data_IF_302427673903
#
_entry.id   IF_302427673903
#
_cell.length_a   1.000
_cell.length_b   1.000
_cell.length_c   1.000
_cell.angle_alpha   90.00
_cell.angle_beta   90.00
_cell.angle_gamma   90.00
#
_symmetry.space_group_name_H-M   'P 1'
#
loop_
_entity.id
_entity.type
_entity.pdbx_description
1 polymer ?
#
# COMPACT_ATOMS: atom_id res chain seq x y z
N UNK A 1 -9.28 12.60 -2.58
CA UNK A 1 -8.56 11.37 -2.86
C UNK A 1 -9.00 10.45 -1.77
N UNK A 2 -9.55 9.08 -2.23
CA UNK A 2 -9.83 7.95 -1.61
C UNK A 2 -8.72 7.19 -1.47
N UNK A 3 -8.73 6.23 -0.54
CA UNK A 3 -7.51 5.30 -0.44
C UNK A 3 -8.28 3.79 -0.53
N UNK A 4 -7.79 2.85 -1.19
CA UNK A 4 -7.87 1.41 -0.83
C UNK A 4 -6.94 0.73 -0.60
N UNK A 5 -7.25 -0.25 0.68
CA UNK A 5 -5.71 -1.20 0.87
C UNK A 5 -6.46 -2.24 0.56
N UNK A 6 -5.86 -3.15 -0.54
CA UNK A 6 -6.15 -4.87 -0.96
C UNK A 6 -5.42 -5.52 -0.19
N UNK A 7 -5.96 -6.64 1.16
CA UNK A 7 -5.85 -7.35 2.16
C UNK A 7 -6.34 -8.91 2.19
N UNK A 8 -6.02 -9.14 0.81
CA UNK A 8 -6.95 -10.23 0.36
C UNK A 8 -5.92 -11.08 -0.16
N UNK A 9 -6.64 -12.39 -0.20
CA UNK A 9 -5.62 -13.69 -0.99
C UNK A 9 -5.26 -14.92 0.24
N UNK A 10 -5.59 -15.98 -0.26
CA UNK A 10 -5.42 -17.01 0.55
C UNK A 10 -3.80 -17.43 1.65
N UNK A 11 -3.16 -16.55 0.97
CA UNK A 11 -1.98 -16.44 1.78
C UNK A 11 -0.94 -17.93 2.23
N UNK A 12 -0.96 -19.07 0.75
CA UNK A 12 -0.68 -20.43 1.20
C UNK A 12 0.70 -20.31 0.94
N UNK A 13 1.44 -19.63 0.33
CA UNK A 13 2.94 -19.51 0.45
C UNK A 13 3.73 -18.96 1.54
N UNK A 14 2.61 -18.87 2.82
CA UNK A 14 3.53 -18.46 3.93
C UNK A 14 2.25 -19.53 5.05
N UNK A 15 1.54 -21.10 4.83
CA UNK A 15 1.46 -21.97 5.07
C UNK A 15 2.81 -22.56 5.74
N UNK A 16 2.68 -23.00 7.14
CA UNK A 16 1.43 -23.34 7.94
C UNK A 16 0.99 -21.61 9.00
N UNK A 17 1.61 -20.90 8.62
CA UNK A 17 1.61 -19.83 9.11
C UNK A 17 -0.51 -19.00 9.19
N UNK A 18 0.08 -19.05 7.96
CA UNK A 18 -1.47 -18.39 7.58
C UNK A 18 -2.60 -19.14 7.56
N UNK A 19 -2.57 -20.45 8.23
CA UNK A 19 -4.06 -20.63 8.17
C UNK A 19 -4.82 -20.62 9.19
N UNK A 20 -4.42 -19.64 10.77
CA UNK A 20 -5.89 -19.29 11.03
C UNK A 20 -5.71 -17.88 11.07
N UNK A 21 -5.01 -17.10 10.35
CA UNK A 21 -4.67 -15.37 10.74
C UNK A 21 -4.82 -15.00 8.75
N UNK A 22 -4.88 -14.04 8.31
CA UNK A 22 -4.61 -13.61 7.35
C UNK A 22 -3.10 -13.10 7.23
N UNK A 23 -2.61 -12.91 6.30
CA UNK A 23 -1.02 -12.74 5.88
C UNK A 23 -1.03 -10.87 6.35
N UNK A 24 -1.56 -10.20 5.96
CA UNK A 24 -1.36 -8.90 6.27
C UNK A 24 -1.77 -8.67 8.22
N UNK A 25 -2.04 -9.32 8.61
CA UNK A 25 -2.57 -9.65 10.45
C UNK A 25 -0.89 -10.05 11.08
N UNK A 26 0.05 -10.58 10.51
CA UNK A 26 1.22 -10.91 10.64
C UNK A 26 1.88 -10.15 11.11
N UNK A 27 2.69 -10.37 12.30
CA UNK A 27 3.62 -9.43 12.81
C UNK A 27 4.57 -8.86 11.84
N UNK A 28 5.47 -7.59 11.33
CA UNK A 28 6.62 -7.16 10.66
C UNK A 28 7.08 -5.92 11.76
N UNK A 29 8.11 -6.97 13.10
CA UNK A 29 8.91 -6.70 13.42
C UNK A 29 8.01 -6.38 14.90
N UNK A 30 7.94 -5.01 15.07
CA UNK A 30 6.83 -4.64 16.55
C UNK A 30 5.55 -4.03 16.02
N UNK A 31 4.63 -4.42 14.51
CA UNK A 31 3.64 -4.09 14.43
C UNK A 31 2.59 -5.08 13.15
N UNK A 32 1.82 -4.92 13.09
CA UNK A 32 0.87 -6.11 12.21
C UNK A 32 1.86 -4.99 10.66
N UNK A 33 1.28 -5.75 9.78
CA UNK A 33 1.98 -5.99 8.02
C UNK A 33 0.96 -4.66 7.53
N UNK A 34 -0.34 -4.40 7.82
CA UNK A 34 -1.32 -3.80 7.42
C UNK A 34 -1.06 -2.52 7.62
N UNK A 35 -0.55 -1.99 8.52
CA UNK A 35 0.32 -0.86 9.45
C UNK A 35 0.97 0.19 8.00
N UNK A 36 1.92 -0.60 7.69
CA UNK A 36 2.94 -0.13 6.27
C UNK A 36 2.11 0.17 5.47
N UNK A 37 1.26 -0.27 4.73
CA UNK A 37 0.52 0.00 4.01
C UNK A 37 -0.90 0.99 4.00
N UNK A 38 -0.82 0.74 4.95
CA UNK A 38 -2.06 2.08 5.55
C UNK A 38 -0.99 3.26 6.19
N UNK A 39 -0.29 2.97 6.40
CA UNK A 39 1.12 4.36 6.73
C UNK A 39 1.16 5.16 5.39
N UNK A 40 1.14 4.59 4.00
CA UNK A 40 1.72 5.03 3.04
C UNK A 40 0.19 6.34 2.16
N UNK A 41 -0.90 5.59 2.48
CA UNK A 41 -2.12 5.94 3.03
C UNK A 41 -2.15 7.86 3.48
N UNK A 42 -2.18 7.37 4.91
CA UNK A 42 -1.76 8.55 5.67
C UNK A 42 -0.99 9.62 5.32
N UNK A 43 0.45 9.07 5.12
CA UNK A 43 1.04 9.95 4.22
C UNK A 43 0.92 10.64 3.40
N UNK A 44 0.17 9.97 2.41
CA UNK A 44 -0.09 10.83 1.16
C UNK A 44 -1.37 12.07 1.08
N UNK A 45 -1.68 12.03 2.96
CA UNK A 45 -2.87 13.09 3.43
C UNK A 45 -4.13 12.14 3.03
N UNK A 46 -4.49 10.55 2.92
CA UNK A 46 -5.63 9.94 2.42
C UNK A 46 -6.23 9.77 3.54
N UNK A 47 -7.86 10.22 4.10
CA UNK A 47 -8.24 10.13 5.26
C UNK A 47 -9.52 8.62 4.76
N UNK A 48 -10.00 9.05 4.27
CA UNK A 48 -11.27 7.85 3.38
C UNK A 48 -10.59 6.64 2.77
N UNK A 49 -10.54 5.83 3.72
CA UNK A 49 -9.89 4.16 3.32
C UNK A 49 -11.11 3.22 3.25
N UNK A 50 -10.91 2.60 2.69
CA UNK A 50 -11.96 1.07 2.05
C UNK A 50 -10.27 -0.04 2.56
N UNK A 51 -10.72 -1.14 3.30
CA UNK A 51 -10.28 -1.93 3.63
C UNK A 51 -10.80 -3.32 2.68
N UNK A 52 -10.26 -3.77 1.65
CA UNK A 52 -11.07 -5.61 1.10
C UNK A 52 -10.27 -6.44 1.52
N UNK A 53 -11.15 -7.08 2.17
CA UNK A 53 -10.21 -8.63 2.60
C UNK A 53 -11.69 -9.52 1.82
N UNK A 54 -10.76 -10.62 2.30
CA UNK A 54 -11.66 -11.79 2.44
C UNK A 54 -12.60 -12.28 3.64
N UNK A 55 -13.84 -12.88 3.41
CA UNK A 55 -15.21 -12.66 4.37
C UNK A 55 -14.53 -13.19 6.14
N UNK A 56 -13.86 -14.40 5.86
CA UNK A 56 -13.01 -14.61 6.83
C UNK A 56 -12.03 -13.97 7.73
N UNK A 57 -11.45 -13.05 7.03
CA UNK A 57 -10.47 -12.29 8.02
C UNK A 57 -10.84 -10.84 7.81
N UNK A 58 -11.67 -10.94 7.29
CA UNK A 58 -12.28 -9.22 7.84
C UNK A 58 -12.54 -8.70 9.40
N UNK A 59 -12.91 -10.08 10.29
CA UNK A 59 -13.40 -9.00 11.44
C UNK A 59 -11.76 -9.02 11.99
N UNK A 60 -10.93 -9.55 11.53
CA UNK A 60 -9.97 -9.66 12.14
C UNK A 60 -8.93 -8.14 12.26
N UNK A 61 -9.26 -7.38 10.57
CA UNK A 61 -8.85 -5.86 10.57
C UNK A 61 -9.99 -5.03 11.27
N UNK A 62 -11.37 -5.35 12.02
CA UNK A 62 -11.95 -4.35 11.94
C UNK A 62 -11.95 -4.58 13.77
N UNK A 63 -11.44 -5.66 13.95
CA UNK A 63 -10.80 -5.43 15.56
C UNK A 63 -9.49 -4.70 15.86
N UNK A 64 -8.58 -4.70 14.87
CA UNK A 64 -7.40 -4.34 14.90
C UNK A 64 -7.43 -2.34 14.88
N UNK A 65 -8.01 -1.95 13.86
CA UNK A 65 -8.21 -0.39 13.20
C UNK A 65 -9.50 -0.06 13.35
N UNK A 66 -10.66 -0.65 13.86
CA UNK A 66 -11.88 0.07 14.39
C UNK A 66 -11.91 0.82 13.33
N UNK A 67 -13.09 2.13 13.54
CA UNK A 67 -13.50 2.51 12.64
C UNK A 67 -11.95 3.88 11.73
N UNK A 68 -10.89 3.68 12.54
CA UNK A 68 -9.41 4.31 12.30
C UNK A 68 -9.57 5.48 13.16
N UNK A 69 -10.80 5.83 13.94
CA UNK A 69 -10.60 7.31 14.25
C UNK A 69 -9.75 7.52 15.55
N UNK A 70 -9.14 6.34 15.55
CA UNK A 70 -7.42 6.27 16.43
C UNK A 70 -6.43 7.37 15.47
N UNK A 71 -6.56 7.21 14.40
CA UNK A 71 -5.45 7.77 13.68
C UNK A 71 -6.11 8.91 12.68
N UNK A 72 -7.24 9.50 13.47
CA UNK A 72 -7.73 10.64 13.08
C UNK A 72 -8.33 10.42 11.17
N UNK A 73 -8.52 9.32 10.53
CA UNK A 73 -9.09 8.57 9.61
C UNK A 73 -10.05 8.36 9.89
N UNK A 74 -10.91 7.71 8.38
CA UNK A 74 -12.17 7.26 8.29
C UNK A 74 -11.99 6.03 7.65
N UNK A 75 -12.28 4.65 8.31
CA UNK A 75 -12.22 2.99 7.81
C UNK A 75 -13.22 2.70 7.48
N UNK A 76 -13.75 2.32 6.71
CA UNK A 76 -14.99 1.01 5.42
C UNK A 76 -13.98 -0.08 5.66
N UNK A 77 -14.95 -0.84 5.66
CA UNK A 77 -14.58 -2.19 4.97
C UNK A 77 -15.39 -3.14 3.86
N UNK A 78 -15.19 -4.15 3.39
CA UNK A 78 -15.90 -4.80 2.24
C UNK A 78 -15.19 -5.75 2.08
N UNK A 79 -16.25 -6.79 1.64
CA UNK A 79 -15.44 -8.12 1.54
C UNK A 79 -15.17 -8.28 -0.10
N UNK A 80 -13.74 -8.92 -0.26
CA UNK A 80 -13.70 -10.01 -1.81
C UNK A 80 -13.72 -11.22 -1.40
N UNK A 81 -15.22 -11.60 -2.08
CA UNK A 81 -15.12 -13.32 -1.70
C UNK A 81 -14.61 -14.39 -2.64
N UNK A 82 -14.15 -13.94 -3.85
CA UNK A 82 -12.73 -14.92 -4.03
C UNK A 82 -11.72 -13.39 -5.16
N UNK A 83 -10.56 -14.71 -5.05
CA UNK A 83 -9.54 -12.93 -5.45
C UNK A 83 -9.48 -13.21 -6.94
N UNK A 84 -10.10 -12.84 -7.68
CA UNK A 84 -10.66 -12.51 -8.64
C UNK A 84 -9.54 -11.32 -10.05
N UNK A 85 -8.56 -11.33 -9.08
CA UNK A 85 -7.12 -9.92 -9.33
C UNK A 85 -7.53 -8.62 -8.91
N UNK A 86 -6.39 -8.06 -9.12
CA UNK A 86 -6.01 -6.61 -8.34
C UNK A 86 -7.04 -5.51 -8.81
N UNK A 87 -7.66 -5.41 -9.94
CA UNK A 87 -8.23 -4.84 -10.39
C UNK A 87 -9.53 -4.51 -10.30
N UNK A 88 -9.90 -6.13 -9.43
CA UNK A 88 -11.37 -6.48 -8.78
C UNK A 88 -11.94 -5.40 -8.35
N UNK A 89 -10.62 -4.69 -6.97
CA UNK A 89 -10.68 -3.62 -5.94
C UNK A 89 -11.25 -2.06 -6.52
N UNK A 90 -11.28 -2.09 -7.90
CA UNK A 90 -11.90 -0.75 -8.25
C UNK A 90 -13.77 -0.91 -8.60
N UNK A 91 -13.90 -2.20 -8.94
CA UNK A 91 -15.38 -2.62 -8.88
C UNK A 91 -16.15 -2.86 -7.36
N UNK A 92 -15.50 -3.72 -6.75
CA UNK A 92 -15.72 -3.95 -5.29
C UNK A 92 -15.80 -2.10 -4.37
N UNK A 93 -15.31 -1.25 -4.81
CA UNK A 93 -14.99 -0.08 -4.05
C UNK A 93 -16.11 1.44 -4.77
N UNK A 94 -16.42 0.70 -5.96
CA UNK A 94 -17.10 2.08 -6.89
C UNK A 94 -18.13 2.81 -6.15
N UNK A 95 -18.56 2.38 -5.17
CA UNK A 95 -19.55 3.11 -4.24
C UNK A 95 -18.80 4.00 -3.59
N UNK A 96 -17.70 3.21 -3.21
CA UNK A 96 -16.89 4.05 -1.86
C UNK A 96 -16.34 4.96 -2.38
N UNK A 97 -15.57 4.71 -3.88
CA UNK A 97 -14.70 5.45 -5.02
C UNK A 97 -15.72 7.13 -4.81
N UNK A 98 -16.89 7.24 -5.58
CA UNK A 98 -18.27 7.56 -5.85
C UNK A 98 -17.26 8.56 -7.24
N UNK A 99 -17.29 9.64 -7.24
CA UNK A 99 -16.53 10.80 -8.18
C UNK A 99 -15.32 11.40 -7.47
N UNK A 100 -14.58 10.62 -6.45
CA UNK A 100 -13.03 10.87 -6.38
C UNK A 100 -12.06 10.16 -7.15
N UNK A 101 -10.53 10.43 -7.09
CA UNK A 101 -9.61 9.54 -7.17
C UNK A 101 -9.01 8.57 -6.05
N UNK A 102 -8.57 7.42 -6.23
CA UNK A 102 -8.17 6.58 -5.88
C UNK A 102 -6.76 6.08 -5.87
N UNK A 103 -6.58 6.20 -4.28
CA UNK A 103 -4.89 5.59 -4.29
C UNK A 103 -5.57 3.68 -3.78
N UNK A 104 -4.67 2.86 -4.75
CA UNK A 104 -4.74 1.64 -4.13
C UNK A 104 -3.57 1.07 -3.82
N UNK A 105 -3.30 0.51 -2.59
CA UNK A 105 -2.42 0.19 -2.36
C UNK A 105 -2.55 -1.80 -1.75
N UNK A 106 -1.52 -2.40 -1.91
CA UNK A 106 -1.62 -3.62 -1.30
C UNK A 106 -1.35 -3.73 -0.09
N UNK A 107 -1.95 -4.37 0.13
CA UNK A 107 -1.66 -4.75 1.94
C UNK A 107 -0.51 -5.32 2.34
N UNK A 108 0.19 -5.96 1.83
CA UNK A 108 1.52 -6.87 1.96
C UNK A 108 2.63 -6.20 1.57
N UNK A 109 3.12 -5.00 1.16
CA UNK A 109 3.82 -4.00 0.73
C UNK A 109 4.14 -3.33 1.51
N UNK A 110 5.19 -3.07 2.06
CA UNK A 110 5.88 -2.21 2.66
C UNK A 110 6.89 -1.61 2.29
N UNK A 111 7.01 0.13 2.12
CA UNK A 111 7.69 1.47 1.44
C UNK A 111 8.55 1.84 2.22
N UNK A 112 10.08 2.13 2.38
CA UNK A 112 10.89 3.26 3.44
C UNK A 112 11.70 4.12 2.15
N UNK A 113 11.74 5.22 2.69
CA UNK A 113 12.95 5.77 2.02
C UNK A 113 12.76 7.14 2.22
N UNK A 114 13.95 8.16 1.84
CA UNK A 114 13.88 9.35 1.92
C UNK A 114 12.82 10.17 1.08
N UNK A 115 12.38 11.45 1.50
CA UNK A 115 11.35 11.84 0.31
C UNK A 115 9.85 11.07 0.18
N UNK A 116 9.95 10.24 0.80
CA UNK A 116 8.57 9.00 0.16
C UNK A 116 7.25 9.80 0.08
N UNK A 117 7.07 10.60 1.20
CA UNK A 117 6.05 11.94 1.66
C UNK A 117 5.55 12.74 0.32
N UNK A 118 6.99 13.09 -0.13
CA UNK A 118 6.74 14.19 -1.44
C UNK A 118 6.48 13.76 -2.36
N UNK A 119 6.95 12.19 -2.76
CA UNK A 119 6.64 11.21 -3.70
C UNK A 119 5.23 10.81 -3.73
N UNK A 120 4.00 10.78 -2.98
CA UNK A 120 2.96 10.29 -2.41
C UNK A 120 2.04 11.61 -2.83
N UNK A 121 2.44 12.82 -2.37
CA UNK A 121 1.81 13.63 -2.29
C UNK A 121 1.43 14.74 -4.16
N UNK A 122 2.77 14.15 -4.95
CA UNK A 122 2.86 14.41 -5.99
C UNK A 122 1.85 13.55 -6.80
N UNK A 123 1.94 12.75 -6.75
CA UNK A 123 1.21 11.53 -7.24
C UNK A 123 -0.14 11.38 -7.06
N UNK A 124 -0.87 12.16 -5.42
CA UNK A 124 -2.22 12.68 -5.04
C UNK A 124 -2.90 13.54 -6.49
N UNK A 125 -1.48 14.62 -6.14
CA UNK A 125 -1.59 16.05 -7.41
C UNK A 125 -2.14 15.80 -8.81
N UNK A 126 -1.28 14.57 -8.99
CA UNK A 126 -1.24 14.30 -10.89
C UNK A 126 -2.34 13.81 -11.31
N UNK A 127 -2.88 12.48 -10.09
CA UNK A 127 -4.33 12.32 -10.30
C UNK A 127 -5.39 13.50 -10.15
N UNK A 128 -5.65 14.14 -9.33
CA UNK A 128 -6.42 15.27 -8.82
C UNK A 128 -6.64 16.01 -9.78
N UNK A 129 -5.27 16.93 -10.61
CA UNK A 129 -5.79 17.90 -10.94
C UNK A 129 -4.51 17.65 -12.51
N UNK A 130 -4.25 16.94 -12.82
CA UNK A 130 -3.78 16.41 -14.50
C UNK A 130 -4.53 15.48 -15.05
N UNK A 131 -5.48 14.58 -14.20
CA UNK A 131 -6.16 13.21 -14.46
C UNK A 131 -5.29 12.40 -14.97
N UNK A 132 -3.99 12.44 -14.77
CA UNK A 132 -3.52 11.32 -14.92
C UNK A 132 -2.93 9.98 -13.85
N UNK A 133 -3.18 8.70 -14.02
CA UNK A 133 -2.37 8.09 -13.48
C UNK A 133 -1.01 7.89 -13.01
N UNK A 134 -0.69 7.41 -11.59
CA UNK A 134 1.09 7.26 -11.05
C UNK A 134 1.32 5.69 -10.91
N UNK A 135 2.27 5.25 -11.35
CA UNK A 135 2.72 4.13 -10.56
C UNK A 135 3.93 4.14 -10.42
N UNK A 136 4.59 3.33 -9.81
CA UNK A 136 6.10 3.02 -9.61
C UNK A 136 7.07 1.96 -10.03
N UNK A 137 7.96 2.38 -10.30
CA UNK A 137 8.62 1.28 -10.51
C UNK A 137 10.08 1.19 -9.80
N UNK A 138 10.70 0.03 -9.34
CA UNK A 138 11.17 -0.39 -8.31
C UNK A 138 12.11 -0.98 -9.03
N UNK A 139 13.82 -0.97 -9.02
CA UNK A 139 14.82 -1.89 -9.85
C UNK A 139 15.12 -2.85 -8.67
N UNK A 140 14.23 -4.34 -9.54
CA UNK A 140 14.66 -5.56 -9.16
C UNK A 140 15.70 -6.44 -9.70
N UNK A 141 16.10 -7.83 -8.93
CA UNK A 141 17.19 -8.49 -9.46
C UNK A 141 16.47 -9.83 -10.49
N UNK A 142 15.08 -9.94 -9.86
CA UNK A 142 13.68 -10.92 -10.87
C UNK A 142 12.56 -10.38 -11.16
N UNK A 143 12.78 -9.47 -12.14
CA UNK A 143 11.77 -8.68 -12.48
C UNK A 143 10.28 -9.71 -12.54
N UNK A 144 10.47 -10.88 -13.27
CA UNK A 144 9.97 -11.74 -14.21
C UNK A 144 8.74 -12.30 -13.12
N UNK A 145 9.26 -11.59 -11.78
CA UNK A 145 7.63 -12.15 -10.89
C UNK A 145 6.98 -10.86 -10.95
N UNK A 146 7.01 -10.16 -11.38
CA UNK A 146 6.04 -8.99 -11.17
C UNK A 146 5.99 -8.52 -12.61
N UNK A 147 4.41 -7.41 -12.52
CA UNK A 147 3.90 -6.29 -13.87
C UNK A 147 5.70 -5.81 -13.98
N UNK A 148 6.15 -5.66 -15.13
CA UNK A 148 7.77 -5.16 -15.72
C UNK A 148 7.27 -3.64 -16.53
N UNK A 149 8.04 -2.51 -16.33
CA UNK A 149 7.96 -1.13 -17.06
C UNK A 149 9.28 -1.15 -18.17
N UNK A 150 9.19 -0.86 -19.40
CA UNK A 150 10.05 -0.52 -20.43
C UNK A 150 9.72 1.00 -20.06
N UNK A 151 11.51 1.42 -20.84
CA UNK A 151 11.49 2.70 -20.64
C UNK A 151 12.51 3.34 -21.72
N UNK A 152 11.99 4.06 -22.70
CA UNK A 152 12.91 5.05 -23.50
C UNK A 152 14.41 5.16 -22.44
N UNK A 153 15.43 5.80 -23.59
CA UNK A 153 16.55 6.61 -23.11
C UNK A 153 16.38 7.51 -22.65
N UNK A 154 15.41 8.77 -22.58
CA UNK A 154 14.74 9.67 -21.55
C UNK A 154 13.94 9.37 -20.87
N UNK A 155 13.36 8.32 -20.37
CA UNK A 155 12.68 7.73 -18.96
C UNK A 155 10.92 7.44 -19.54
N UNK A 156 10.60 7.97 -20.65
CA UNK A 156 9.21 7.28 -20.95
C UNK A 156 9.11 5.97 -20.72
N UNK A 157 8.21 5.41 -20.10
CA UNK A 157 7.43 4.29 -20.06
C UNK A 157 6.60 3.74 -21.69
N UNK A 158 7.49 2.74 -21.70
CA UNK A 158 6.83 2.73 -23.81
C UNK A 158 6.01 1.21 -23.32
N UNK A 159 6.36 0.61 -22.41
CA UNK A 159 5.12 -1.04 -22.05
C UNK A 159 5.52 -1.23 -20.31
N UNK A 160 4.23 -1.76 -20.07
CA UNK A 160 4.11 -2.33 -19.37
C UNK A 160 3.52 -3.75 -18.99
N UNK A 161 4.35 -5.15 -18.72
CA UNK A 161 4.10 -6.19 -19.19
C UNK A 161 4.05 -7.28 -17.38
N UNK A 162 3.22 -7.95 -17.59
CA UNK A 162 2.72 -8.96 -16.63
C UNK A 162 3.32 -10.05 -16.48
N UNK A 163 4.74 -10.33 -15.51
CA UNK A 163 5.10 -11.60 -14.99
C UNK A 163 6.08 -12.20 -16.52
N UNK A 164 6.23 -10.96 -17.38
CA UNK A 164 6.75 -11.66 -18.55
C UNK A 164 8.32 -12.77 -18.83
N UNK A 165 7.91 -13.31 -19.47
CA UNK A 165 9.29 -14.86 -19.10
C UNK A 165 10.40 -14.24 -19.97
N UNK A 166 10.56 -13.06 -20.22
CA UNK A 166 11.54 -12.71 -20.99
C UNK A 166 11.44 -10.59 -20.58
N UNK A 167 11.92 -10.19 -19.51
CA UNK A 167 11.75 -9.04 -19.46
C UNK A 167 12.41 -7.98 -20.11
N UNK A 168 11.87 -7.11 -20.30
CA UNK A 168 12.63 -5.77 -20.95
C UNK A 168 13.40 -4.82 -20.06
N UNK A 169 13.06 -4.60 -18.81
CA UNK A 169 13.79 -4.13 -17.89
C UNK A 169 13.84 -5.00 -16.67
N UNK A 170 14.61 -4.40 -15.51
CA UNK A 170 14.54 -4.95 -14.30
C UNK A 170 13.67 -3.61 -13.52
N UNK A 171 13.11 -2.81 -13.69
CA UNK A 171 11.94 -2.10 -13.49
C UNK A 171 10.38 -2.75 -13.06
N UNK A 172 10.38 -3.49 -11.61
CA UNK A 172 9.02 -3.82 -11.46
C UNK A 172 8.22 -2.63 -10.64
N UNK A 173 6.54 -3.26 -11.74
CA UNK A 173 5.37 -2.25 -10.92
C UNK A 173 5.42 -2.25 -9.49
N UNK A 174 5.55 -1.69 -8.51
CA UNK A 174 4.95 -1.55 -6.77
C UNK A 174 3.92 -1.74 -6.55
N UNK A 175 3.43 -2.58 -5.62
CA UNK A 175 2.07 -2.67 -4.98
C UNK A 175 1.10 -1.14 -4.67
N UNK A 176 1.29 -0.07 -5.44
CA UNK A 176 0.86 1.04 -4.67
C UNK A 176 1.28 2.15 -6.00
N UNK A 177 -0.60 2.18 -6.39
CA UNK A 177 -1.34 2.94 -7.53
C UNK A 177 -1.86 4.54 -7.38
N UNK A 178 -1.89 5.50 -8.33
CA UNK A 178 -2.67 6.53 -7.71
C UNK A 178 -3.21 6.42 -9.15
N UNK A 179 -4.26 6.70 -9.20
CA UNK A 179 -5.84 7.09 -10.47
C UNK A 179 -6.72 8.35 -10.45
N UNK A 180 -6.51 8.61 -11.26
CA UNK A 180 -8.09 9.31 -11.69
C UNK A 180 -9.34 8.82 -11.74
N UNK A 181 -10.17 9.49 -11.42
CA UNK A 181 -11.86 8.48 -10.98
C UNK A 181 -12.19 7.30 -12.06
N UNK A 182 -11.87 8.10 -13.34
CA UNK A 182 -12.39 7.19 -14.63
C UNK A 182 -11.55 5.53 -14.63
N UNK A 183 -10.73 5.35 -13.41
CA UNK A 183 -10.22 3.90 -13.17
C UNK A 183 -11.26 3.02 -13.28
N UNK A 184 -11.94 3.15 -12.50
CA UNK A 184 -13.46 2.28 -12.53
C UNK A 184 -14.19 1.93 -13.54
N UNK A 185 -14.00 3.09 -14.66
CA UNK A 185 -14.85 2.44 -16.05
C UNK A 185 -13.51 1.98 -16.52
N UNK A 186 -11.87 2.08 -16.47
CA UNK A 186 -11.45 1.40 -17.06
C UNK A 186 -11.76 -0.61 -16.13
N UNK A 187 -11.47 -0.08 -15.10
CA UNK A 187 -11.67 -1.48 -14.50
C UNK A 187 -12.66 -2.15 -15.18
N UNK A 188 -13.97 -1.52 -15.47
CA UNK A 188 -15.17 -2.31 -15.88
C UNK A 188 -15.12 -2.82 -17.22
N UNK A 189 -13.65 -2.31 -18.22
CA UNK A 189 -13.55 -2.83 -19.41
C UNK A 189 -12.86 -3.49 -19.72
N UNK A 190 -11.99 -3.78 -18.44
CA UNK A 190 -11.30 -5.08 -18.74
C UNK A 190 -11.75 -6.08 -18.97
N UNK A 191 -11.16 -7.65 -19.40
CA UNK A 191 -10.91 -8.69 -19.46
C UNK A 191 -9.94 -9.65 -18.46
N UNK A 192 -10.48 -10.54 -18.14
CA UNK A 192 -9.64 -11.80 -17.07
C UNK A 192 -8.77 -12.22 -18.14
N UNK A 193 -7.24 -12.17 -17.42
CA UNK A 193 -5.89 -12.45 -18.21
C UNK A 193 -6.27 -13.91 -18.60
N UNK A 194 -5.13 -15.02 -18.85
CA UNK A 194 -5.12 -15.87 -19.32
C UNK A 194 -4.95 -17.11 -17.86
N UNK A 195 -4.71 -16.49 -16.77
CA UNK A 195 -4.77 -16.68 -15.60
C UNK A 195 -5.91 -16.59 -14.54
N UNK A 196 -7.33 -16.40 -15.29
CA UNK A 196 -8.62 -15.72 -14.91
C UNK A 196 -9.08 -14.86 -13.86
N UNK A 197 -7.26 -13.91 -13.83
CA UNK A 197 -7.48 -12.88 -13.34
C UNK A 197 -7.72 -11.23 -13.68
N UNK A 198 -8.54 -10.56 -13.11
CA UNK A 198 -8.62 -8.74 -13.65
C UNK A 198 -7.40 -8.24 -13.34
N UNK A 199 -6.44 -8.37 -14.03
CA UNK A 199 -4.96 -7.75 -13.90
C UNK A 199 -4.86 -6.21 -13.79
N UNK A 200 -4.26 -5.78 -13.02
CA UNK A 200 -4.15 -4.37 -12.54
C UNK A 200 -3.17 -3.93 -13.99
N UNK A 201 -2.03 -4.70 -14.25
CA UNK A 201 -1.01 -4.62 -15.39
C UNK A 201 -2.07 -3.83 -16.08
N UNK A 202 -3.69 -4.88 -16.89
CA UNK A 202 -4.30 -4.53 -17.99
C UNK A 202 -4.77 -3.00 -17.77
N UNK A 203 -5.11 -2.38 -16.34
CA UNK A 203 -6.00 -1.39 -16.05
C UNK A 203 -4.37 0.07 -16.84
N UNK A 204 -3.38 -0.07 -15.88
CA UNK A 204 -2.05 0.68 -16.23
C UNK A 204 -1.78 0.69 -17.25
N UNK A 205 -1.44 -0.29 -18.89
CA UNK A 205 -1.75 -0.39 -20.04
C UNK A 205 -2.66 0.83 -20.82
N UNK A 206 -3.90 0.32 -20.20
CA UNK A 206 -4.91 1.49 -20.25
C UNK A 206 -4.50 3.18 -20.59
N UNK A 207 -4.15 3.36 -19.49
CA UNK A 207 -3.51 4.46 -19.25
C UNK A 207 -2.72 5.06 -19.40
N UNK A 208 -1.60 3.32 -19.84
CA UNK A 208 -0.48 4.02 -20.99
C UNK A 208 -0.72 4.18 -22.19
N UNK A 209 -1.56 3.69 -23.16
CA UNK A 209 -2.12 3.77 -24.69
C UNK A 209 -2.72 5.21 -24.37
N UNK A 210 -3.55 5.43 -23.83
CA UNK A 210 -4.09 7.05 -23.66
C UNK A 210 -3.21 7.91 -23.05
N UNK A 211 -2.39 7.92 -23.25
CA UNK A 211 -0.53 8.94 -22.86
C UNK A 211 -1.53 9.45 -21.89
N UNK A 212 -1.83 8.88 -20.31
CA UNK A 212 -2.28 9.58 -19.41
C UNK A 212 -2.08 8.54 -18.15
N UNK A 213 -0.58 7.62 -18.36
CA UNK A 213 0.41 6.94 -17.06
C UNK A 213 1.91 7.65 -17.16
N UNK A 214 1.81 7.68 -15.50
CA UNK A 214 3.13 8.39 -15.18
C UNK A 214 3.85 7.17 -14.46
N UNK A 215 5.25 6.85 -14.78
CA UNK A 215 5.89 5.93 -13.95
C UNK A 215 6.49 6.60 -13.42
N UNK A 216 7.14 6.63 -11.75
CA UNK A 216 7.89 6.84 -11.33
C UNK A 216 8.89 5.89 -10.68
N UNK A 217 10.18 6.03 -10.67
CA UNK A 217 11.25 5.23 -10.28
C UNK A 217 11.37 5.69 -9.01
N UNK A 218 11.32 4.52 -7.92
CA UNK A 218 12.00 4.61 -6.62
C UNK A 218 13.57 4.77 -6.81
N UNK A 219 14.11 5.59 -6.32
CA UNK A 219 15.55 5.99 -6.31
C UNK A 219 16.64 4.87 -5.54
N UNK A 220 18.03 4.84 -5.71
CA UNK A 220 19.04 4.02 -4.70
C UNK A 220 18.61 4.55 -3.31
N UNK A 221 18.64 3.90 -2.23
CA UNK A 221 18.32 3.84 -0.63
C UNK A 221 16.81 3.93 -0.58
N UNK A 222 16.04 3.93 -1.32
CA UNK A 222 14.52 3.08 -1.37
C UNK A 222 14.48 1.82 -1.11
N UNK A 223 13.78 1.34 0.13
CA UNK A 223 13.21 -0.03 0.40
C UNK A 223 11.84 -0.18 -0.26
N UNK A 224 11.32 -1.07 -1.21
CA UNK A 224 9.97 -1.94 -1.51
C UNK A 224 10.25 -3.24 -0.96
N UNK A 225 9.83 -3.96 -0.24
CA UNK A 225 9.94 -5.14 0.39
C UNK A 225 8.66 -5.69 0.21
N UNK A 226 8.45 -6.83 -0.33
CA UNK A 226 7.32 -7.71 -0.64
C UNK A 226 7.71 -8.80 0.39
N UNK A 227 6.34 -9.12 1.27
CA UNK A 227 6.04 -10.31 2.44
C UNK A 227 5.73 -11.44 1.99
N UNK A 228 6.01 -11.90 0.28
CA UNK A 228 5.35 -13.42 -0.16
C UNK A 228 5.99 -14.17 0.15
N UNK A 229 7.03 -14.88 1.02
CA UNK A 229 7.50 -15.69 1.58
C UNK A 229 7.78 -15.46 2.66
N UNK A 230 8.47 -16.75 3.17
CA UNK A 230 8.92 -16.71 4.75
C UNK A 230 10.36 -16.18 4.79
N UNK A 231 10.97 -16.30 4.14
CA UNK A 231 12.48 -15.21 4.57
C UNK A 231 11.87 -14.00 3.44
N UNK A 232 11.55 -13.11 2.81
CA UNK A 232 10.98 -12.04 2.85
C UNK A 232 10.41 -11.57 4.07
N UNK A 233 9.59 -12.28 4.70
CA UNK A 233 9.03 -11.76 5.87
C UNK A 233 9.86 -11.39 6.77
N UNK A 234 10.50 -12.49 6.75
CA UNK A 234 11.70 -12.12 7.97
C UNK A 234 12.98 -11.33 7.92
N UNK A 235 13.22 -11.04 6.51
CA UNK A 235 14.07 -9.91 5.86
C UNK A 235 13.19 -8.44 6.54
N UNK A 236 11.83 -8.17 6.18
CA UNK A 236 11.46 -6.71 6.26
C UNK A 236 11.76 -6.99 7.70
N UNK A 237 11.09 -7.81 8.43
CA UNK A 237 11.40 -8.04 10.40
C UNK A 237 12.77 -6.84 10.51
N UNK A 238 13.78 -8.18 10.08
CA UNK A 238 15.16 -7.31 10.51
C UNK A 238 15.20 -6.42 9.56
N UNK A 239 14.94 -5.97 9.06
CA UNK A 239 14.83 -4.36 7.87
C UNK A 239 14.36 -3.48 8.70
N UNK A 240 13.13 -3.37 9.08
CA UNK A 240 12.16 -2.58 10.27
C UNK A 240 13.33 -2.26 11.11
N UNK A 241 13.49 -3.39 12.00
CA UNK A 241 14.48 -3.32 13.13
C UNK A 241 15.62 -2.83 13.61
N UNK A 242 16.30 -3.03 12.53
CA UNK A 242 17.74 -2.34 12.03
C UNK A 242 17.46 -0.66 12.06
N UNK A 243 16.49 -0.14 11.28
CA UNK A 243 16.86 1.10 10.84
C UNK A 243 15.91 1.59 12.07
N UNK A 244 15.04 1.05 12.74
CA UNK A 244 14.35 1.83 13.80
C UNK A 244 15.05 1.54 14.95
N UNK A 245 15.95 1.13 15.36
CA UNK A 245 16.90 1.14 15.87
C UNK A 245 18.00 1.65 15.85
N UNK A 246 18.54 2.06 15.45
CA UNK A 246 19.54 3.06 14.49
C UNK A 246 19.09 4.32 14.62
N UNK A 247 17.95 4.64 14.14
CA UNK A 247 17.14 5.89 13.74
C UNK A 247 16.96 6.64 15.82
N UNK A 248 16.49 5.46 16.51
CA UNK A 248 15.45 5.61 17.26
C UNK A 248 14.15 6.62 16.85
N UNK A 249 13.73 6.34 15.37
CA UNK A 249 12.66 6.76 14.65
C UNK A 249 11.68 5.56 14.88
N UNK A 250 10.45 5.23 14.50
CA UNK A 250 9.22 4.21 13.47
C UNK A 250 8.67 3.85 12.65
N UNK A 251 8.86 3.09 11.83
CA UNK A 251 8.47 3.12 10.46
C UNK A 251 7.13 2.99 10.94
N UNK A 252 6.22 3.23 9.69
CA UNK A 252 4.84 3.46 9.99
C UNK A 252 4.31 2.96 11.22
N UNK A 253 4.64 4.21 11.77
CA UNK A 253 3.70 4.52 13.33
C UNK A 253 2.85 5.37 12.87
N UNK A 254 1.71 4.86 12.96
CA UNK A 254 0.23 5.31 12.31
C UNK A 254 -0.17 6.53 13.18
N UNK A 255 0.01 6.40 14.17
CA UNK A 255 -0.37 7.48 16.24
C UNK A 255 0.42 8.93 15.67
N UNK A 256 1.83 8.40 14.96
CA UNK A 256 2.40 9.42 15.34
C UNK A 256 2.75 9.66 13.49
N UNK A 257 2.42 9.59 12.64
CA UNK A 257 1.54 10.23 11.11
C UNK A 257 0.67 11.00 11.36
N UNK A 258 -0.69 10.48 12.31
CA UNK A 258 -1.78 11.12 12.23
C UNK A 258 -1.46 12.44 13.51
N UNK A 259 -0.64 12.52 14.69
CA UNK A 259 0.22 13.72 15.39
C UNK A 259 0.40 14.58 14.27
N UNK A 260 1.45 14.51 13.82
CA UNK A 260 2.41 15.59 12.95
C UNK A 260 1.52 15.88 11.93
N UNK A 261 0.56 14.99 11.13
CA UNK A 261 -0.20 16.01 10.79
C UNK A 261 -1.28 16.74 11.27
N UNK A 262 -1.24 16.90 12.51
CA UNK A 262 -2.93 17.84 13.31
C UNK A 262 -3.72 16.78 13.38
N UNK A 263 -4.04 15.54 12.84
CA UNK A 263 -5.39 14.50 12.80
C UNK A 263 -5.90 14.15 14.03
N UNK A 264 -4.75 14.17 15.36
CA UNK A 264 -5.18 13.62 16.65
C UNK A 264 -4.42 14.78 17.45
N UNK A 265 -4.91 15.19 18.47
CA UNK A 265 -4.28 15.95 19.91
C UNK A 265 -3.25 15.12 20.85
N UNK A 266 -2.49 16.02 20.87
CA UNK A 266 -1.54 15.14 22.28
C UNK A 266 -2.85 14.61 22.99
N UNK A 267 -3.51 14.86 23.88
CA UNK A 267 -4.24 13.80 24.88
C UNK A 267 -4.94 12.79 23.80
N UNK A 268 -5.04 12.76 22.97
CA UNK A 268 -5.59 11.51 22.16
C UNK A 268 -4.42 10.54 22.03
N UNK A 269 -3.10 11.45 21.71
CA UNK A 269 -1.77 10.69 21.34
C UNK A 269 -1.59 9.69 22.64
N UNK A 270 -1.73 10.75 24.03
CA UNK A 270 -1.29 10.29 25.33
C UNK A 270 -2.04 9.12 25.66
N UNK A 271 -3.36 8.93 25.57
CA UNK A 271 -5.01 8.07 25.90
C UNK A 271 -4.32 6.94 24.42
N UNK A 272 -3.80 6.69 23.92
CA UNK A 272 -3.07 5.41 22.73
C UNK A 272 -1.96 4.94 23.53
N UNK A 273 -1.06 5.89 24.08
CA UNK A 273 0.23 5.56 24.30
C UNK A 273 -0.23 4.36 25.68
N UNK A 274 -0.54 5.10 26.45
CA UNK A 274 -1.21 4.13 27.74
C UNK A 274 -1.59 2.78 28.19
N UNK A 275 -2.21 1.83 27.16
CA UNK A 275 -2.06 0.88 27.47
C UNK A 275 -0.90 0.14 27.23
N UNK A 276 -0.21 0.44 26.27
CA UNK A 276 1.32 0.16 25.79
C UNK A 276 2.84 1.01 26.52
N UNK A 277 2.37 1.32 27.73
CA UNK A 277 3.41 2.11 28.22
C UNK A 277 4.56 0.68 28.64
N UNK A 278 4.05 -0.62 29.28
CA UNK A 278 5.67 -1.49 29.33
C UNK A 278 5.88 -1.90 27.76
N UNK A 279 6.04 -1.76 26.91
CA UNK A 279 6.98 -1.46 25.44
C UNK A 279 7.55 -0.57 24.58
N UNK A 280 8.18 -0.77 23.94
CA UNK A 280 8.95 0.06 23.41
C UNK A 280 7.87 1.11 22.68
N UNK A 281 7.06 0.68 21.78
CA UNK A 281 6.09 0.97 20.99
C UNK A 281 5.11 2.39 21.58
N UNK A 282 4.42 2.31 22.70
CA UNK A 282 3.84 3.00 23.39
C UNK A 282 5.03 4.38 24.87
N UNK A 283 6.34 3.70 24.53
CA UNK A 283 7.23 4.24 25.68
C UNK A 283 7.94 5.67 23.96
N UNK A 284 7.52 5.14 22.88
CA UNK A 284 7.95 6.17 22.00
C UNK A 284 6.94 6.68 21.56
N UNK A 285 5.63 6.53 21.28
CA UNK A 285 4.49 7.54 21.68
C UNK A 285 3.97 8.96 22.27
N UNK A 286 5.12 8.42 23.71
CA UNK A 286 4.43 9.69 24.79
C UNK A 286 6.56 10.34 24.06
N UNK A 287 7.20 10.02 23.87
CA UNK A 287 8.31 10.91 23.19
C UNK A 287 8.02 11.97 21.94
N UNK A 288 6.79 11.27 21.37
CA UNK A 288 6.86 12.17 20.48
C UNK A 288 5.80 13.95 20.43
N UNK A 289 5.45 13.39 21.89
CA UNK A 289 4.53 15.04 22.82
C UNK A 289 5.66 15.77 23.04
N UNK A 290 6.87 15.79 23.39
CA UNK A 290 8.50 15.87 23.44
C UNK A 290 8.66 16.98 22.53
N UNK A 291 8.38 16.09 21.45
CA UNK A 291 9.21 16.62 19.76
C UNK A 291 8.60 18.02 19.29
N UNK A 292 9.39 19.34 19.51
CA UNK A 292 8.63 20.77 18.96
C UNK A 292 9.08 20.73 17.41
#
# INVERSE_FOLDING_TARGET
MKGIILAGGSGTRLYPITKGVSKQLLPVYDKPMVFYPLSALLLAGIRDILLISTPEDLGGFRRLLGDGSDYGVRISYAEQPSPDGLAQAFLIGADFIGNDSVCLVLGDNIFHGSGFTGLLREAVRTAEEDGKATVFGYRVEEPQRYGVAEFDAVGNCLSIEEKPAHPKSNYAVVGLYFYPNKVVDVAKGIKPSARGELEITSVNQSFLQSGELKVQTLQRGFAWLDTGTHDSLAEASIFVEVIEKRQGLKIACLEGIAYRNGWITSDKLRALAEPMLKNQYGQYLLKLLDEK
#
